data_IF_456171315146
#
_entry.id   IF_456171315146
#
_cell.length_a   1.000
_cell.length_b   1.000
_cell.length_c   1.000
_cell.angle_alpha   90.00
_cell.angle_beta   90.00
_cell.angle_gamma   90.00
#
_symmetry.space_group_name_H-M   'P 1'
#
loop_
_entity.id
_entity.type
_entity.pdbx_description
1 polymer ?
#
# COMPACT_ATOMS: atom_id res chain seq x y z
N UNK A 1 -22.73 -12.90 5.97
CA UNK A 1 -22.07 -13.66 7.03
C UNK A 1 -20.66 -13.86 6.72
N UNK A 2 -19.67 -13.29 6.61
CA UNK A 2 -18.45 -13.76 7.33
C UNK A 2 -17.77 -13.07 8.19
N UNK A 3 -16.80 -13.50 9.03
CA UNK A 3 -16.50 -12.94 10.76
C UNK A 3 -15.01 -12.26 10.69
N UNK A 4 -15.32 -11.20 10.75
CA UNK A 4 -13.79 -10.68 11.68
C UNK A 4 -12.79 -10.92 10.80
N UNK A 5 -12.29 -10.84 9.94
CA UNK A 5 -10.79 -9.49 9.69
C UNK A 5 -10.43 -9.03 11.10
N UNK A 6 -9.62 -9.72 12.43
CA UNK A 6 -9.29 -8.16 13.27
C UNK A 6 -8.50 -7.18 12.39
N UNK A 7 -9.53 -5.66 11.93
CA UNK A 7 -8.38 -5.02 11.69
C UNK A 7 -7.08 -4.60 11.90
N UNK A 8 -6.45 -4.87 11.07
CA UNK A 8 -5.00 -4.01 11.00
C UNK A 8 -5.13 -2.47 12.48
N UNK A 9 -4.59 -2.50 13.29
CA UNK A 9 -4.44 -1.61 14.79
C UNK A 9 -3.57 -0.20 13.87
N UNK A 10 -2.89 -0.48 12.70
CA UNK A 10 -2.45 0.20 12.35
C UNK A 10 -1.50 0.16 10.63
N UNK A 11 -2.08 1.13 9.46
CA UNK A 11 -1.41 0.93 8.36
C UNK A 11 0.08 1.59 8.17
N UNK A 12 0.43 1.51 7.39
CA UNK A 12 1.57 2.33 6.65
C UNK A 12 0.70 3.39 5.29
N UNK A 13 0.64 4.61 5.85
CA UNK A 13 -0.18 5.21 4.92
C UNK A 13 1.03 5.74 3.69
N UNK A 14 0.69 5.42 2.21
CA UNK A 14 1.16 5.64 1.70
C UNK A 14 0.81 7.06 0.50
N UNK A 15 1.26 7.85 0.93
CA UNK A 15 1.01 9.10 -0.06
C UNK A 15 1.15 9.02 -1.35
N UNK A 16 1.84 8.44 -1.66
CA UNK A 16 2.78 8.51 -3.57
C UNK A 16 3.02 9.94 -3.88
N UNK A 17 3.23 10.06 -5.37
CA UNK A 17 3.79 11.19 -5.40
C UNK A 17 3.18 12.84 -5.18
N UNK A 18 2.22 12.79 -5.93
CA UNK A 18 1.32 13.50 -6.04
C UNK A 18 0.80 14.62 -4.57
N UNK A 19 0.48 13.34 -3.13
CA UNK A 19 -0.18 14.12 -2.66
C UNK A 19 0.67 14.67 -1.42
N UNK A 20 1.80 13.84 -1.10
CA UNK A 20 3.07 14.40 -0.58
C UNK A 20 3.57 15.57 -1.18
N UNK A 21 3.74 15.96 -2.36
CA UNK A 21 4.05 16.89 -2.71
C UNK A 21 3.82 17.65 -2.99
N UNK A 22 2.32 18.13 -3.68
CA UNK A 22 1.87 18.81 -4.35
C UNK A 22 0.20 19.39 -3.81
N UNK A 23 -0.48 18.07 -3.12
CA UNK A 23 -1.90 18.34 -2.45
C UNK A 23 -1.75 17.64 -1.03
N UNK A 24 -0.89 17.76 0.02
CA UNK A 24 -0.33 17.15 1.07
C UNK A 24 -2.38 17.01 2.16
N UNK A 25 -2.83 18.57 1.74
CA UNK A 25 -4.08 18.32 2.30
C UNK A 25 -5.51 17.73 2.76
N UNK A 26 -5.05 16.24 1.25
CA UNK A 26 -5.49 15.02 0.94
C UNK A 26 -5.13 14.16 2.15
N UNK A 27 -3.48 14.18 2.28
CA UNK A 27 -3.28 13.20 3.22
C UNK A 27 -3.85 13.98 4.70
N UNK A 28 -3.16 14.70 5.28
CA UNK A 28 -3.91 15.82 6.17
C UNK A 28 -5.49 15.36 6.92
N UNK A 29 -6.62 15.77 5.65
CA UNK A 29 -7.80 15.20 5.95
C UNK A 29 -7.60 13.67 6.16
N UNK A 30 -7.79 12.69 5.53
CA UNK A 30 -7.95 11.34 5.60
C UNK A 30 -7.38 10.90 6.66
N UNK A 31 -5.95 11.68 7.45
CA UNK A 31 -5.29 10.93 9.04
C UNK A 31 -6.08 11.24 10.06
N UNK A 32 -7.02 12.54 9.70
CA UNK A 32 -8.05 13.36 10.81
C UNK A 32 -9.25 12.11 10.63
N UNK A 33 -9.59 11.86 9.62
CA UNK A 33 -10.64 10.75 9.44
C UNK A 33 -10.56 9.81 10.32
N UNK A 34 -9.54 8.92 9.63
CA UNK A 34 -9.03 7.73 10.21
C UNK A 34 -8.83 8.08 11.79
N UNK A 35 -8.07 9.12 12.24
CA UNK A 35 -8.23 9.14 13.80
C UNK A 35 -9.36 9.36 14.84
N UNK A 36 -10.36 9.72 14.31
CA UNK A 36 -11.83 9.61 14.61
C UNK A 36 -12.70 8.15 14.66
N UNK A 37 -11.87 7.65 13.84
CA UNK A 37 -12.59 6.57 13.48
C UNK A 37 -11.76 5.28 14.50
N UNK A 38 -10.24 5.55 14.83
CA UNK A 38 -9.77 4.74 15.71
C UNK A 38 -9.10 3.82 15.29
N UNK A 39 -8.29 4.13 13.87
CA UNK A 39 -7.51 3.96 12.71
C UNK A 39 -6.17 4.22 12.74
N UNK A 40 -5.23 3.88 13.58
CA UNK A 40 -4.07 4.77 13.40
C UNK A 40 -3.07 4.30 11.95
N UNK A 41 -2.25 5.09 11.52
CA UNK A 41 -1.51 5.54 10.55
C UNK A 41 -0.07 5.88 10.64
N UNK A 42 1.02 5.33 10.11
CA UNK A 42 2.32 6.05 9.96
C UNK A 42 3.05 5.62 8.81
N UNK A 43 3.76 6.75 8.42
CA UNK A 43 5.18 7.35 7.23
C UNK A 43 5.86 5.60 7.15
N UNK A 44 5.94 6.12 5.90
CA UNK A 44 7.59 4.97 5.55
C UNK A 44 8.33 5.74 4.27
N UNK A 45 9.33 5.82 4.26
CA UNK A 45 10.53 6.42 3.04
C UNK A 45 10.12 5.68 1.44
N UNK A 46 9.01 5.51 1.65
CA UNK A 46 8.47 5.39 0.24
C UNK A 46 8.66 6.08 -0.75
N UNK A 47 8.81 5.53 -2.05
CA UNK A 47 9.14 5.93 -3.55
C UNK A 47 7.74 6.44 -4.16
N UNK A 48 8.43 6.52 -5.34
CA UNK A 48 7.08 6.44 -6.49
C UNK A 48 6.68 4.84 -6.39
N UNK A 49 5.47 4.84 -6.65
CA UNK A 49 4.60 3.39 -6.98
C UNK A 49 4.61 2.44 -8.23
N UNK A 50 5.88 2.67 -8.58
CA UNK A 50 5.99 3.33 -10.64
C UNK A 50 4.89 3.30 -11.05
N UNK A 51 4.60 4.45 -11.79
CA UNK A 51 2.89 4.40 -12.48
C UNK A 51 2.48 3.13 -13.36
N UNK A 52 1.56 2.88 -13.65
CA UNK A 52 0.99 1.49 -13.74
C UNK A 52 1.11 1.31 -15.57
N UNK A 53 0.76 2.90 -16.45
CA UNK A 53 0.75 2.72 -17.48
C UNK A 53 2.32 3.20 -18.56
N UNK A 54 3.02 3.81 -18.08
CA UNK A 54 4.33 4.22 -18.52
C UNK A 54 5.70 3.05 -17.85
N UNK A 55 5.87 2.95 -16.65
CA UNK A 55 7.15 1.72 -16.32
C UNK A 55 6.51 0.76 -16.81
N UNK A 56 5.21 0.02 -16.46
CA UNK A 56 5.03 -1.48 -16.64
C UNK A 56 4.64 -1.86 -18.25
N UNK A 57 4.74 -1.24 -19.39
CA UNK A 57 4.37 -0.97 -20.41
C UNK A 57 6.01 -0.98 -20.86
N UNK A 58 6.89 0.00 -20.33
CA UNK A 58 8.51 -0.29 -20.96
C UNK A 58 9.34 -1.58 -20.41
N UNK A 59 9.44 -1.63 -18.85
CA UNK A 59 9.84 -2.98 -19.00
C UNK A 59 9.29 -3.54 -16.87
N UNK A 60 8.55 -4.49 -17.19
CA UNK A 60 7.46 -5.13 -16.32
C UNK A 60 8.22 -5.83 -15.06
N UNK A 61 9.49 -5.59 -15.42
CA UNK A 61 10.52 -6.47 -14.38
C UNK A 61 10.72 -5.43 -13.18
N UNK A 62 11.48 -3.81 -13.44
CA UNK A 62 11.35 -2.89 -13.15
C UNK A 62 10.43 -2.10 -12.29
N UNK A 63 9.36 -2.46 -13.06
CA UNK A 63 8.10 -1.92 -11.83
C UNK A 63 7.66 -2.83 -10.96
N UNK A 64 8.01 -4.07 -11.26
CA UNK A 64 7.67 -5.24 -9.89
C UNK A 64 8.67 -5.10 -9.33
N UNK A 65 10.17 -4.66 -9.03
CA UNK A 65 11.24 -4.64 -8.69
C UNK A 65 10.62 -3.17 -7.68
N UNK A 66 10.26 -2.28 -8.27
CA UNK A 66 10.27 -0.90 -7.63
C UNK A 66 9.22 -0.72 -6.43
N UNK A 67 8.04 -1.54 -7.51
CA UNK A 67 6.92 -1.70 -6.47
C UNK A 67 7.10 -2.85 -5.18
N UNK A 68 8.11 -3.62 -5.11
CA UNK A 68 8.36 -4.60 -4.44
C UNK A 68 8.82 -3.93 -3.47
N UNK A 69 10.15 -2.99 -4.21
CA UNK A 69 10.60 -1.92 -2.60
C UNK A 69 9.86 -1.37 -2.02
N UNK A 70 8.69 -1.17 -2.44
CA UNK A 70 8.05 -0.17 -1.34
C UNK A 70 6.76 -1.27 -0.36
N UNK A 71 7.08 -2.17 -1.15
CA UNK A 71 6.20 -3.52 0.24
C UNK A 71 6.78 -4.04 0.74
N UNK A 72 8.53 -4.19 0.83
CA UNK A 72 9.03 -4.96 1.35
C UNK A 72 8.92 -3.60 2.79
N UNK A 73 8.83 -2.27 3.01
CA UNK A 73 8.90 -1.53 3.74
C UNK A 73 7.91 -1.17 5.00
N UNK A 74 6.55 -1.71 4.51
CA UNK A 74 5.83 -2.29 5.54
C UNK A 74 5.87 -3.25 5.64
N UNK A 75 6.12 -4.85 5.01
CA UNK A 75 6.87 -5.75 5.41
C UNK A 75 7.73 -5.58 6.69
N UNK A 76 8.78 -4.68 6.32
CA UNK A 76 9.84 -5.12 7.64
C UNK A 76 9.12 -4.39 8.73
N UNK A 77 7.92 -4.01 9.08
CA UNK A 77 6.96 -3.40 10.31
C UNK A 77 5.91 -4.25 10.39
N UNK A 78 5.35 -5.43 9.60
CA UNK A 78 4.58 -6.31 9.27
C UNK A 78 3.12 -5.39 9.94
N UNK A 79 3.24 -4.67 9.12
CA UNK A 79 2.26 -3.20 8.95
C UNK A 79 1.69 -3.04 7.50
N UNK A 80 -0.17 -3.48 7.11
CA UNK A 80 -0.37 -3.19 6.07
C UNK A 80 -0.11 -1.84 5.41
N UNK A 81 -0.28 -1.98 4.31
CA UNK A 81 0.04 -0.61 3.11
C UNK A 81 -1.45 0.15 3.04
N UNK A 82 -1.65 1.36 3.10
CA UNK A 82 -3.30 1.89 2.67
C UNK A 82 -2.75 3.17 1.98
N UNK A 83 -3.81 3.28 0.96
CA UNK A 83 -2.95 4.22 -0.05
C UNK A 83 -4.45 5.24 -0.57
N UNK A 84 -4.27 6.23 -0.75
CA UNK A 84 -5.62 7.34 -1.17
C UNK A 84 -5.26 7.50 -2.61
N UNK A 85 -4.51 7.15 -3.58
CA UNK A 85 -4.60 7.01 -5.10
C UNK A 85 -4.86 5.77 -5.26
N UNK A 86 -5.80 5.76 -6.47
CA UNK A 86 -6.07 4.94 -7.10
C UNK A 86 -5.23 4.00 -7.98
N UNK A 87 -4.17 5.00 -8.38
CA UNK A 87 -2.80 4.72 -9.52
C UNK A 87 -1.61 3.83 -8.52
N UNK A 88 -1.91 4.66 -7.09
CA UNK A 88 -0.64 3.85 -6.55
C UNK A 88 -1.62 2.47 -5.17
N UNK A 89 -2.68 2.64 -5.41
CA UNK A 89 -3.00 1.08 -5.00
C UNK A 89 -2.85 0.12 -5.79
N UNK A 90 -3.42 0.69 -7.11
CA UNK A 90 -3.43 -0.32 -8.03
C UNK A 90 -2.39 -0.95 -8.92
N UNK A 91 -1.42 -0.23 -8.47
CA UNK A 91 -0.21 -0.73 -8.54
C UNK A 91 0.84 -1.43 -7.80
N UNK A 92 0.58 -1.39 -6.48
CA UNK A 92 1.01 -1.96 -4.98
C UNK A 92 0.30 -3.16 -4.85
N UNK A 93 -0.97 -3.16 -5.36
CA UNK A 93 -1.87 -4.18 -4.92
C UNK A 93 -1.64 -5.20 -5.98
N UNK A 94 -1.53 -5.04 -7.47
CA UNK A 94 -1.35 -6.01 -8.69
C UNK A 94 0.07 -6.69 -8.16
N UNK A 95 1.31 -5.78 -8.13
CA UNK A 95 2.72 -5.78 -7.92
C UNK A 95 2.38 -7.28 -6.47
N UNK A 96 2.06 -7.09 -5.52
CA UNK A 96 1.86 -7.93 -4.68
C UNK A 96 0.92 -9.07 -5.06
N UNK A 97 -0.12 -8.66 -5.41
CA UNK A 97 -1.17 -10.04 -6.35
C UNK A 97 0.05 -11.26 -6.70
N UNK A 98 0.98 -9.97 -8.24
CA UNK A 98 1.94 -11.37 -8.44
C UNK A 98 2.68 -11.56 -7.94
N UNK A 99 3.53 -11.05 -6.57
CA UNK A 99 4.61 -11.46 -6.16
C UNK A 99 4.10 -12.97 -5.73
N UNK A 100 2.92 -12.84 -4.82
CA UNK A 100 2.36 -14.22 -4.34
C UNK A 100 2.56 -15.27 -5.08
N UNK A 101 2.29 -14.78 -6.10
CA UNK A 101 0.99 -16.17 -6.98
C UNK A 101 1.95 -16.50 -7.92
N UNK A 102 3.15 -15.86 -8.73
CA UNK A 102 4.03 -15.88 -9.92
C UNK A 102 5.40 -16.66 -8.73
N UNK A 103 6.22 -17.75 -8.64
CA UNK A 103 7.42 -17.80 -7.84
C UNK A 103 8.59 -17.35 -9.03
N UNK A 104 8.27 -17.65 -10.39
CA UNK A 104 9.22 -17.27 -11.18
C UNK A 104 9.35 -15.68 -11.10
N UNK A 105 8.51 -15.28 -11.34
CA UNK A 105 8.73 -13.19 -11.35
C UNK A 105 9.12 -12.94 -9.69
N UNK A 106 8.41 -13.34 -8.71
CA UNK A 106 9.48 -13.38 -7.52
C UNK A 106 10.56 -13.74 -7.42
N UNK A 107 11.26 -15.05 -7.97
CA UNK A 107 12.38 -15.39 -7.56
C UNK A 107 13.72 -14.18 -8.78
N UNK A 108 12.97 -13.52 -9.45
CA UNK A 108 13.62 -12.89 -10.60
C UNK A 108 13.37 -11.45 -9.91
N UNK A 109 12.39 -11.04 -9.02
CA UNK A 109 12.73 -9.89 -8.35
C UNK A 109 13.87 -9.94 -7.15
N UNK A 110 13.73 -10.72 -6.58
CA UNK A 110 13.90 -11.56 -5.50
C UNK A 110 15.57 -11.25 -5.34
N UNK A 111 16.44 -11.68 -6.47
CA UNK A 111 17.41 -11.46 -7.31
C UNK A 111 17.96 -9.94 -7.54
N UNK A 112 17.15 -9.15 -7.91
CA UNK A 112 17.58 -7.80 -8.14
C UNK A 112 17.54 -7.03 -6.85
N UNK A 113 16.50 -7.51 -6.24
CA UNK A 113 16.35 -6.56 -4.40
C UNK A 113 17.66 -7.34 -2.97
N UNK A 114 18.42 -8.40 -3.73
CA UNK A 114 19.84 -8.87 -3.31
C UNK A 114 20.74 -8.09 -3.55
N UNK A 115 20.88 -7.22 -4.61
CA UNK A 115 21.53 -6.09 -4.60
C UNK A 115 21.67 -4.98 -3.79
N UNK A 116 21.03 -4.97 -2.65
CA UNK A 116 20.11 -3.80 -2.35
C UNK A 116 19.80 -4.38 -0.88
N UNK A 117 20.16 -5.59 -0.61
CA UNK A 117 20.02 -6.35 0.82
C UNK A 117 18.54 -6.28 1.43
N UNK A 118 17.54 -6.47 0.11
CA UNK A 118 16.41 -6.62 0.25
C UNK A 118 15.41 -7.98 -0.05
N UNK A 119 14.77 -8.74 -0.17
CA UNK A 119 13.62 -9.65 -0.18
C UNK A 119 12.53 -9.30 0.63
N UNK A 120 11.62 -9.59 -1.21
CA UNK A 120 9.41 -9.48 -0.97
C UNK A 120 9.49 -10.92 -0.20
N UNK A 121 8.65 -10.98 0.67
CA UNK A 121 8.46 -11.94 1.04
C UNK A 121 6.35 -12.03 1.33
N UNK A 122 5.76 -11.19 0.60
CA UNK A 122 4.35 -11.19 0.59
C UNK A 122 3.43 -11.56 1.87
N UNK A 123 3.73 -10.75 3.10
CA UNK A 123 3.53 -10.90 4.07
C UNK A 123 1.96 -9.93 4.77
N UNK A 124 1.91 -9.06 4.16
CA UNK A 124 1.62 -7.71 4.06
C UNK A 124 0.45 -7.80 2.68
N UNK A 125 -0.76 -6.69 2.99
CA UNK A 125 -1.65 -7.10 1.72
C UNK A 125 -1.54 -5.33 2.12
N UNK A 126 -2.53 -4.70 0.57
CA UNK A 126 -2.57 -3.63 0.51
C UNK A 126 -4.14 -2.61 0.27
N UNK A 127 -4.77 -1.89 0.82
CA UNK A 127 -5.88 -1.68 0.72
C UNK A 127 -6.20 0.03 0.49
N UNK A 128 -7.03 0.36 -0.49
CA UNK A 128 -7.30 1.36 -0.66
C UNK A 128 -8.18 2.16 0.49
N UNK A 129 -8.19 3.45 1.00
CA UNK A 129 -8.33 4.49 1.61
C UNK A 129 -10.13 4.02 1.94
N UNK A 130 -10.85 3.92 0.47
CA UNK A 130 -12.21 3.76 0.33
C UNK A 130 -13.02 1.86 1.21
N UNK A 131 -11.80 1.27 0.63
CA UNK A 131 -11.65 0.24 1.41
C UNK A 131 -11.75 0.09 2.76
N UNK A 132 -11.00 0.45 3.18
CA UNK A 132 -10.46 0.67 4.70
C UNK A 132 -12.29 1.53 5.45
N UNK A 133 -12.71 2.38 5.07
CA UNK A 133 -13.31 2.75 5.48
C UNK A 133 -14.70 2.30 5.18
N UNK A 134 -15.24 1.66 3.77
CA UNK A 134 -16.21 0.46 3.86
C UNK A 134 -16.46 -0.75 5.05
N UNK A 135 -14.95 -1.10 5.33
CA UNK A 135 -15.52 -1.96 6.61
C UNK A 135 -15.16 -1.69 7.61
N UNK A 136 -15.37 -0.77 8.27
CA UNK A 136 -16.00 0.43 9.24
C UNK A 136 -17.62 0.15 9.37
N UNK A 137 -17.59 0.12 10.71
CA UNK A 137 -19.26 0.58 10.90
C UNK A 137 -19.63 2.02 10.75
N UNK A 138 -20.62 1.46 9.19
CA UNK A 138 -21.10 3.07 8.99
C UNK A 138 -22.09 3.68 9.76
N UNK A 139 -22.09 3.31 11.37
CA UNK A 139 -23.04 3.67 12.35
C UNK A 139 -21.76 4.88 12.65
N UNK A 140 -20.30 4.79 12.67
CA UNK A 140 -19.30 5.57 13.46
C UNK A 140 -19.21 6.66 12.71
N UNK A 141 -18.94 6.59 10.98
CA UNK A 141 -19.19 7.51 10.35
C UNK A 141 -20.55 8.86 10.57
N UNK A 142 -21.55 8.37 10.55
CA UNK A 142 -22.44 8.79 10.51
C UNK A 142 -22.90 10.18 11.78
N UNK A 143 -22.17 9.56 13.04
CA UNK A 143 -22.36 10.18 14.38
C UNK A 143 -20.77 11.39 14.36
N UNK A 144 -20.07 11.20 13.30
CA UNK A 144 -19.22 11.99 13.12
C UNK A 144 -19.03 13.53 11.68
N UNK A 145 -20.32 12.85 11.11
CA UNK A 145 -20.45 13.67 10.26
C UNK A 145 -21.52 15.17 10.00
#
# INVERSE_FOLDING_TARGET
>A
MSKTKTEPKEYKMFEGCVIGNRIPFIEASARKVFDILGIKTSEGPFACCPDPTGLKQVDHSSWLALGARNLIIAEDEKKDIVSLCNGCFQTLKVANHELKHDEHEKEKVNKILESVDKEFKGTIDVHHFVEVLHAVDHNKIKENV
#
